data_IF_291293591187
#
_entry.id   IF_291293591187
#
_cell.length_a   1.000
_cell.length_b   1.000
_cell.length_c   1.000
_cell.angle_alpha   90.00
_cell.angle_beta   90.00
_cell.angle_gamma   90.00
#
_symmetry.space_group_name_H-M   'P 1'
#
loop_
_entity.id
_entity.type
_entity.pdbx_description
1 polymer ?
#
# COMPACT_ATOMS: atom_id res chain seq x y z
N UNK A 1 19.00 -56.68 24.33
CA UNK A 1 17.74 -56.12 23.85
C UNK A 1 17.13 -55.02 23.80
N UNK A 2 16.97 -54.14 22.98
CA UNK A 2 16.76 -52.45 22.95
C UNK A 2 14.74 -52.51 22.22
N UNK A 3 14.22 -52.02 22.94
CA UNK A 3 12.75 -51.78 22.04
C UNK A 3 13.21 -50.74 20.94
N UNK A 4 12.24 -51.31 20.17
CA UNK A 4 11.70 -50.23 18.49
C UNK A 4 10.83 -49.29 18.91
N UNK A 5 11.08 -48.05 18.86
CA UNK A 5 10.44 -46.93 18.51
C UNK A 5 8.99 -47.47 17.96
N UNK A 6 7.76 -47.07 18.25
CA UNK A 6 6.80 -46.62 17.66
C UNK A 6 6.55 -46.09 16.13
N UNK A 7 5.53 -46.03 15.39
CA UNK A 7 5.14 -45.50 14.30
C UNK A 7 4.60 -44.30 14.59
N UNK A 8 5.28 -42.96 14.19
CA UNK A 8 4.14 -41.70 14.16
C UNK A 8 3.42 -41.94 13.37
N UNK A 9 2.28 -41.08 13.47
CA UNK A 9 0.99 -40.53 12.86
C UNK A 9 1.13 -39.59 11.94
N UNK A 10 1.33 -39.56 10.54
CA UNK A 10 1.33 -37.75 10.14
C UNK A 10 0.19 -37.04 10.61
N UNK A 11 0.81 -36.20 10.02
CA UNK A 11 -0.15 -34.61 10.53
C UNK A 11 -1.46 -34.58 9.31
N UNK A 12 -2.22 -34.37 10.05
CA UNK A 12 -3.65 -33.92 9.63
C UNK A 12 -3.43 -33.23 8.46
N UNK A 13 -3.43 -33.77 7.07
CA UNK A 13 -4.17 -32.32 6.10
C UNK A 13 -5.30 -31.33 6.13
N UNK A 14 -4.20 -30.46 6.32
CA UNK A 14 -5.69 -29.52 6.79
C UNK A 14 -6.24 -28.96 5.40
N UNK A 15 -7.60 -29.22 5.74
CA UNK A 15 -8.71 -29.14 4.89
C UNK A 15 -8.71 -27.74 3.96
N UNK A 16 -9.00 -28.00 2.68
CA UNK A 16 -8.46 -26.56 1.49
C UNK A 16 -9.85 -25.93 1.51
N UNK A 17 -10.73 -26.38 2.28
CA UNK A 17 -11.93 -25.20 2.98
C UNK A 17 -11.89 -24.20 3.68
N UNK A 18 -10.75 -24.56 4.94
CA UNK A 18 -10.10 -23.47 6.02
C UNK A 18 -10.09 -22.25 5.55
N UNK A 19 -8.60 -22.53 4.14
CA UNK A 19 -8.16 -21.37 3.50
C UNK A 19 -9.26 -21.17 3.09
N UNK A 20 -9.79 -21.01 2.12
CA UNK A 20 -11.07 -20.23 1.38
C UNK A 20 -12.36 -19.57 2.41
N UNK A 21 -12.28 -19.93 3.30
CA UNK A 21 -13.06 -19.60 4.51
C UNK A 21 -12.41 -18.30 5.08
N UNK A 22 -11.09 -18.64 5.33
CA UNK A 22 -10.62 -17.31 5.96
C UNK A 22 -10.39 -16.55 4.89
N UNK A 23 -9.90 -16.10 3.52
CA UNK A 23 -9.94 -15.40 2.50
C UNK A 23 -11.39 -14.82 2.40
N UNK A 24 -12.25 -15.45 2.31
CA UNK A 24 -13.83 -14.95 2.11
C UNK A 24 -13.88 -14.04 3.60
N UNK A 25 -13.57 -14.58 4.79
CA UNK A 25 -14.31 -13.83 5.89
C UNK A 25 -13.15 -12.17 6.14
N UNK A 26 -11.82 -12.72 5.71
CA UNK A 26 -10.81 -11.31 5.68
C UNK A 26 -11.55 -10.57 4.60
N UNK A 27 -11.72 -10.94 3.10
CA UNK A 27 -12.33 -9.88 2.04
C UNK A 27 -13.51 -9.18 2.72
N UNK A 28 -14.52 -10.64 3.23
CA UNK A 28 -15.59 -9.35 4.15
C UNK A 28 -15.73 -8.99 4.68
N UNK A 29 -14.98 -8.88 5.97
CA UNK A 29 -14.37 -8.14 7.40
C UNK A 29 -13.84 -6.55 6.49
N UNK A 30 -12.99 -6.84 5.51
CA UNK A 30 -11.86 -5.56 5.62
C UNK A 30 -12.17 -5.11 4.11
N UNK A 31 -12.99 -5.75 3.09
CA UNK A 31 -13.43 -5.11 1.69
C UNK A 31 -14.50 -4.00 2.21
N UNK A 32 -14.70 -2.67 2.07
CA UNK A 32 -15.96 -1.98 2.11
C UNK A 32 -16.79 -2.30 0.63
N UNK A 33 -17.89 -3.03 1.05
CA UNK A 33 -18.82 -2.98 0.01
C UNK A 33 -19.44 -1.47 0.12
N UNK A 34 -19.00 -0.87 -0.91
CA UNK A 34 -19.64 0.50 -1.55
C UNK A 34 -20.82 -0.39 -1.72
N UNK A 35 -22.35 0.31 -1.90
CA UNK A 35 -23.73 -0.38 -2.44
C UNK A 35 -22.91 -0.48 -3.44
N UNK A 36 -24.27 -2.03 -4.67
CA UNK A 36 -25.00 -2.34 -4.38
C UNK A 36 -25.71 -1.52 -6.14
N UNK A 37 -25.40 -2.85 -7.06
CA UNK A 37 -26.05 -3.11 -8.12
C UNK A 37 -25.57 -3.55 -9.04
N UNK A 38 -26.53 -4.73 -9.50
CA UNK A 38 -26.12 -5.43 -10.48
C UNK A 38 -25.54 -7.28 -10.44
N UNK A 39 -26.42 -7.75 -9.89
CA UNK A 39 -26.33 -9.24 -10.19
C UNK A 39 -27.78 -9.54 -11.07
N UNK A 40 -27.50 -9.27 -12.21
CA UNK A 40 -27.83 -10.64 -13.27
C UNK A 40 -27.39 -10.05 -14.89
N UNK A 41 -26.36 -10.97 -15.29
CA UNK A 41 -25.77 -11.08 -16.50
C UNK A 41 -25.27 -12.38 -17.03
N UNK A 42 -25.35 -13.13 -17.63
CA UNK A 42 -24.91 -14.58 -17.92
C UNK A 42 -23.56 -14.38 -18.62
N UNK A 43 -22.36 -15.62 -18.46
CA UNK A 43 -21.40 -15.60 -18.94
C UNK A 43 -21.32 -15.29 -20.46
N UNK A 44 -20.66 -13.86 -21.23
CA UNK A 44 -20.77 -14.25 -22.55
C UNK A 44 -19.67 -14.01 -22.77
N UNK A 45 -18.90 -14.72 -23.49
CA UNK A 45 -18.06 -14.65 -24.51
C UNK A 45 -17.17 -13.41 -24.79
N UNK A 46 -15.50 -14.05 -24.56
CA UNK A 46 -15.03 -12.68 -25.46
C UNK A 46 -15.23 -11.57 -26.48
N UNK A 47 -15.20 -10.18 -26.28
CA UNK A 47 -14.56 -9.36 -27.08
C UNK A 47 -13.76 -8.25 -26.74
N UNK A 48 -12.65 -8.38 -27.27
CA UNK A 48 -11.59 -7.19 -27.51
C UNK A 48 -11.99 -5.80 -27.60
N UNK A 49 -11.56 -5.02 -26.29
CA UNK A 49 -12.21 -3.99 -26.19
C UNK A 49 -10.58 -3.20 -26.54
N UNK A 50 -10.54 -1.96 -26.95
CA UNK A 50 -9.15 -1.19 -27.00
C UNK A 50 -8.05 -1.50 -26.11
N UNK A 51 -6.94 -1.78 -26.16
CA UNK A 51 -5.98 -2.08 -25.42
C UNK A 51 -5.80 -0.47 -25.30
N UNK A 52 -6.17 0.19 -24.13
CA UNK A 52 -5.25 1.28 -23.58
C UNK A 52 -3.77 1.23 -23.49
N UNK A 53 -2.75 2.38 -23.97
CA UNK A 53 -1.63 2.41 -24.31
C UNK A 53 -0.95 2.51 -22.96
N UNK A 54 -0.91 1.70 -22.30
CA UNK A 54 0.06 1.36 -21.07
C UNK A 54 1.32 2.13 -21.13
N UNK A 55 1.86 3.62 -20.81
CA UNK A 55 2.98 4.39 -21.35
C UNK A 55 4.11 3.06 -20.51
N UNK A 56 5.07 2.54 -21.26
CA UNK A 56 5.97 2.00 -21.37
C UNK A 56 6.96 2.38 -19.87
N UNK A 57 7.39 2.11 -19.12
CA UNK A 57 7.76 2.47 -18.36
C UNK A 57 9.11 2.58 -18.24
N UNK A 58 9.85 4.12 -18.27
CA UNK A 58 11.34 3.96 -18.31
C UNK A 58 12.47 3.10 -17.54
N UNK A 59 14.01 2.79 -17.62
CA UNK A 59 14.60 2.74 -16.51
C UNK A 59 14.80 3.46 -15.40
N UNK A 60 14.63 4.73 -15.41
CA UNK A 60 14.45 6.01 -13.86
C UNK A 60 12.94 5.22 -13.34
N UNK A 61 12.12 5.26 -14.06
CA UNK A 61 10.63 5.31 -13.18
C UNK A 61 11.19 3.61 -12.74
N UNK A 62 11.40 2.98 -13.43
CA UNK A 62 12.02 1.01 -12.16
C UNK A 62 12.86 1.16 -11.64
N UNK A 63 13.77 2.45 -11.49
CA UNK A 63 14.77 2.39 -10.43
C UNK A 63 14.12 3.04 -9.33
N UNK A 64 13.14 3.97 -9.02
CA UNK A 64 12.65 4.85 -7.97
C UNK A 64 11.09 4.21 -8.04
N UNK A 65 10.77 2.96 -8.65
CA UNK A 65 9.63 2.12 -8.18
C UNK A 65 8.58 2.73 -8.59
N UNK A 66 8.54 3.71 -9.44
CA UNK A 66 6.91 4.31 -10.28
C UNK A 66 6.59 3.27 -11.68
N UNK A 67 5.53 3.97 -11.75
CA UNK A 67 4.61 3.62 -12.79
C UNK A 67 5.23 4.31 -13.68
N UNK A 68 4.80 3.67 -15.29
CA UNK A 68 5.07 4.56 -16.30
C UNK A 68 3.89 5.47 -16.32
N UNK A 69 3.00 5.71 -15.68
CA UNK A 69 1.73 6.33 -15.40
C UNK A 69 2.62 7.46 -14.39
N UNK A 70 2.65 7.25 -13.67
CA UNK A 70 3.17 8.33 -12.43
C UNK A 70 4.35 9.16 -12.95
N UNK A 71 5.38 8.41 -14.17
CA UNK A 71 6.56 9.04 -14.42
C UNK A 71 6.19 10.17 -15.27
N UNK A 72 4.81 9.70 -15.88
CA UNK A 72 4.13 10.80 -17.05
C UNK A 72 4.00 11.91 -16.12
N UNK A 73 3.03 11.58 -14.73
CA UNK A 73 2.52 13.27 -14.42
C UNK A 73 3.94 13.84 -13.90
N UNK A 74 4.36 12.96 -12.95
CA UNK A 74 6.07 14.05 -12.62
C UNK A 74 6.65 14.81 -13.95
N UNK A 75 6.80 14.29 -15.15
CA UNK A 75 7.30 14.45 -16.28
C UNK A 75 6.53 16.02 -16.84
N UNK A 76 5.31 16.08 -16.45
CA UNK A 76 4.12 16.88 -17.29
C UNK A 76 4.03 18.09 -16.33
N UNK A 77 4.32 17.47 -14.78
CA UNK A 77 4.28 18.64 -13.94
C UNK A 77 5.84 18.96 -13.98
N UNK A 78 7.17 18.53 -13.91
CA UNK A 78 8.16 18.91 -14.52
C UNK A 78 8.04 20.27 -15.99
N UNK A 79 8.09 19.90 -16.88
CA UNK A 79 7.68 20.31 -17.93
C UNK A 79 7.07 22.00 -17.75
N UNK A 80 6.07 21.88 -16.83
CA UNK A 80 5.18 23.35 -16.84
C UNK A 80 6.50 24.36 -16.51
N UNK A 81 7.24 24.00 -15.81
CA UNK A 81 8.19 25.04 -14.79
C UNK A 81 9.95 24.85 -15.42
N UNK A 82 9.96 23.97 -16.80
CA UNK A 82 11.05 23.71 -16.77
C UNK A 82 11.39 25.00 -17.91
N UNK A 83 13.20 24.81 -18.18
CA UNK A 83 13.59 25.69 -18.97
C UNK A 83 14.85 25.18 -19.89
N UNK A 84 15.11 25.37 -21.71
CA UNK A 84 16.05 24.84 -21.79
C UNK A 84 17.42 25.73 -21.73
N UNK A 85 18.17 25.12 -21.34
CA UNK A 85 19.38 26.16 -21.28
C UNK A 85 20.66 25.36 -21.83
N UNK A 86 21.38 26.18 -22.47
CA UNK A 86 22.64 25.94 -23.13
C UNK A 86 24.19 25.68 -21.89
N UNK A 87 23.66 25.71 -20.99
CA UNK A 87 24.47 25.54 -20.31
C UNK A 87 24.66 24.37 -19.06
N UNK A 88 23.13 23.47 -19.91
CA UNK A 88 22.49 21.73 -19.59
C UNK A 88 22.82 21.24 -20.46
N UNK A 89 23.55 21.14 -21.41
CA UNK A 89 23.21 20.44 -23.30
C UNK A 89 23.11 18.83 -22.60
N UNK A 90 22.76 18.02 -21.57
CA UNK A 90 22.57 16.62 -21.29
C UNK A 90 21.73 16.36 -20.80
N UNK A 91 20.96 17.78 -20.59
CA UNK A 91 19.15 17.63 -20.05
C UNK A 91 18.48 17.96 -21.00
N UNK A 92 17.77 16.53 -21.53
CA UNK A 92 16.76 16.59 -22.34
C UNK A 92 15.14 17.85 -22.34
N UNK A 93 15.32 17.12 -21.15
CA UNK A 93 13.91 17.36 -20.38
C UNK A 93 14.22 18.80 -19.70
N UNK A 94 15.56 19.65 -20.58
CA UNK A 94 15.73 20.81 -19.50
C UNK A 94 15.77 20.88 -18.09
N UNK A 95 15.92 22.10 -17.20
CA UNK A 95 16.21 22.05 -16.27
C UNK A 95 15.10 23.21 -15.55
N UNK A 96 14.32 23.03 -14.20
CA UNK A 96 13.73 23.51 -12.96
C UNK A 96 14.80 24.73 -12.60
N UNK A 97 14.30 25.82 -12.21
CA UNK A 97 14.92 26.97 -11.10
C UNK A 97 14.81 26.36 -9.78
N UNK A 98 15.75 26.48 -8.95
CA UNK A 98 15.74 25.87 -7.74
C UNK A 98 14.28 26.34 -6.78
N UNK A 99 14.24 27.78 -6.80
CA UNK A 99 12.50 28.37 -6.12
C UNK A 99 11.42 27.64 -6.51
N UNK A 100 11.58 27.22 -8.39
CA UNK A 100 10.06 26.72 -8.59
C UNK A 100 9.73 24.83 -8.24
N UNK A 101 10.46 24.65 -7.71
CA UNK A 101 10.89 23.02 -7.05
C UNK A 101 9.29 22.73 -6.57
N UNK A 102 9.44 23.88 -5.67
CA UNK A 102 7.89 23.83 -4.95
C UNK A 102 6.74 23.94 -5.52
N UNK A 103 6.42 24.74 -6.10
CA UNK A 103 5.31 24.72 -7.56
C UNK A 103 5.25 24.03 -8.13
N UNK A 104 6.29 23.02 -8.94
CA UNK A 104 5.78 22.03 -9.58
C UNK A 104 5.75 20.69 -8.55
N UNK A 105 5.95 20.52 -7.68
CA UNK A 105 5.65 19.67 -6.34
C UNK A 105 3.87 20.23 -6.05
N UNK A 106 3.34 21.38 -5.86
CA UNK A 106 2.66 21.42 -5.75
C UNK A 106 1.18 20.98 -6.56
N UNK A 107 1.75 21.47 -8.19
CA UNK A 107 1.20 20.89 -9.39
C UNK A 107 1.02 19.15 -9.76
N UNK A 108 1.98 18.62 -8.80
CA UNK A 108 1.85 16.99 -9.00
C UNK A 108 1.07 16.61 -7.53
N UNK A 109 0.53 17.68 -6.51
CA UNK A 109 -0.04 17.03 -5.55
C UNK A 109 0.65 16.75 -4.13
N UNK A 110 1.67 16.54 -4.40
CA UNK A 110 2.92 16.49 -3.24
C UNK A 110 3.34 17.73 -2.60
N UNK A 111 2.71 18.29 -2.32
CA UNK A 111 3.38 19.68 -1.36
C UNK A 111 3.76 19.25 -0.41
N UNK A 112 5.14 19.76 0.09
CA UNK A 112 6.34 19.61 1.37
C UNK A 112 5.17 20.09 2.26
N UNK A 113 4.67 19.46 3.40
CA UNK A 113 4.41 19.79 4.64
C UNK A 113 4.99 20.87 5.52
N UNK A 114 6.50 21.42 5.23
CA UNK A 114 6.37 22.59 5.91
C UNK A 114 7.92 23.08 5.42
N UNK A 115 8.13 24.41 6.36
CA UNK A 115 9.43 25.12 5.46
C UNK A 115 11.00 23.84 5.62
N UNK A 116 11.31 23.14 6.69
CA UNK A 116 11.72 22.44 7.13
C UNK A 116 12.28 21.08 6.14
N UNK A 117 10.95 20.75 5.55
CA UNK A 117 10.93 19.80 4.32
C UNK A 117 11.25 20.00 3.29
N UNK A 118 10.71 21.44 2.83
CA UNK A 118 11.26 22.27 1.69
C UNK A 118 12.57 22.10 1.73
N UNK A 119 13.20 22.85 2.83
CA UNK A 119 14.74 23.15 2.89
C UNK A 119 15.51 21.04 2.58
N UNK A 120 14.81 20.61 3.30
CA UNK A 120 15.60 19.44 2.75
C UNK A 120 15.57 18.63 1.33
N UNK A 121 14.23 18.60 0.66
CA UNK A 121 13.90 18.18 -0.77
C UNK A 121 14.99 19.63 -1.49
N UNK A 122 15.10 21.14 -1.53
CA UNK A 122 16.26 21.36 -1.88
C UNK A 122 17.24 20.66 -1.93
N UNK A 123 17.83 20.72 -1.30
CA UNK A 123 19.10 20.52 -0.42
C UNK A 123 19.17 18.65 -1.27
N UNK A 124 18.29 18.13 -1.29
CA UNK A 124 18.51 16.57 -1.95
C UNK A 124 18.62 16.76 -3.20
N UNK A 125 17.61 18.00 -4.33
CA UNK A 125 17.92 17.79 -5.44
C UNK A 125 18.86 19.14 -6.03
N UNK A 126 19.00 19.87 -5.60
CA UNK A 126 20.33 20.75 -5.87
C UNK A 126 21.66 21.25 -5.09
N UNK A 127 22.02 20.00 -4.66
CA UNK A 127 23.29 19.81 -3.32
C UNK A 127 24.37 20.71 -3.80
N UNK A 128 24.49 21.23 -4.39
CA UNK A 128 25.86 22.21 -5.18
C UNK A 128 25.09 23.58 -5.02
N UNK A 129 24.04 23.35 -4.94
CA UNK A 129 23.17 25.17 -4.77
C UNK A 129 23.78 25.88 -6.39
N UNK A 130 23.12 25.03 -7.48
CA UNK A 130 24.11 25.84 -9.17
C UNK A 130 22.32 26.67 -9.13
N UNK A 131 21.25 26.38 -8.35
CA UNK A 131 20.30 27.19 -8.57
C UNK A 131 19.61 26.62 -9.71
N UNK A 132 19.34 25.71 -10.18
CA UNK A 132 18.74 24.82 -11.45
C UNK A 132 18.89 23.20 -10.99
N UNK A 133 17.94 22.76 -11.37
CA UNK A 133 17.25 21.35 -10.62
C UNK A 133 17.14 20.35 -12.05
N UNK A 134 17.71 19.56 -12.49
CA UNK A 134 17.77 18.21 -13.36
C UNK A 134 16.77 17.66 -13.20
N UNK A 135 15.84 17.03 -14.71
CA UNK A 135 14.82 15.84 -14.28
C UNK A 135 15.28 14.93 -13.17
N UNK A 136 16.23 14.49 -13.51
CA UNK A 136 16.36 12.73 -12.51
C UNK A 136 16.58 12.75 -11.38
N UNK A 137 17.08 13.98 -10.44
CA UNK A 137 17.07 14.51 -9.44
C UNK A 137 15.62 14.74 -8.63
N UNK A 138 15.14 15.73 -9.57
CA UNK A 138 13.58 16.14 -9.06
C UNK A 138 12.37 15.13 -9.12
N UNK A 139 12.37 14.26 -10.42
CA UNK A 139 11.85 12.75 -10.13
C UNK A 139 11.63 11.89 -9.34
N UNK A 140 13.27 11.60 -8.59
CA UNK A 140 13.79 10.69 -7.54
C UNK A 140 13.18 11.15 -6.24
N UNK A 141 13.06 12.72 -6.26
CA UNK A 141 12.83 13.23 -4.93
C UNK A 141 11.29 13.27 -4.94
N UNK A 142 10.35 13.36 -6.01
CA UNK A 142 8.71 13.17 -6.15
C UNK A 142 8.50 12.00 -6.35
N UNK A 143 9.16 10.61 -6.15
CA UNK A 143 8.87 9.46 -6.33
C UNK A 143 8.72 9.11 -4.95
N UNK A 144 9.66 9.50 -4.34
CA UNK A 144 9.49 9.03 -2.70
C UNK A 144 8.70 9.75 -2.18
N UNK A 145 8.12 11.19 -2.48
CA UNK A 145 7.47 11.65 -1.80
C UNK A 145 6.26 11.06 -1.96
N UNK A 146 5.52 10.84 -3.37
CA UNK A 146 4.14 9.97 -3.50
C UNK A 146 3.95 8.30 -3.26
N UNK A 147 5.41 7.73 -2.69
CA UNK A 147 5.13 6.64 -2.02
C UNK A 147 4.50 6.98 -0.49
N UNK A 148 5.78 7.92 -0.02
CA UNK A 148 5.35 8.42 1.40
C UNK A 148 3.94 8.66 1.38
N UNK A 149 2.81 9.74 0.51
CA UNK A 149 1.54 10.21 0.71
C UNK A 149 0.98 8.99 0.53
N UNK A 150 1.07 7.93 -0.18
CA UNK A 150 0.39 6.42 -0.44
C UNK A 150 0.34 5.32 1.14
N UNK A 151 1.81 5.82 1.69
CA UNK A 151 1.53 5.00 2.73
C UNK A 151 1.17 5.96 3.69
N UNK A 152 1.28 6.87 3.63
CA UNK A 152 0.19 7.72 4.62
C UNK A 152 -1.00 7.56 4.66
N UNK A 153 -1.91 7.44 3.23
CA UNK A 153 -3.05 6.91 3.27
C UNK A 153 -3.15 5.68 3.87
N UNK A 154 -2.87 5.08 3.25
CA UNK A 154 -2.82 3.65 3.90
C UNK A 154 -2.47 3.28 4.84
N UNK A 155 -1.76 3.99 5.96
CA UNK A 155 -1.83 4.20 7.41
C UNK A 155 -2.98 4.77 7.93
N UNK A 156 -3.45 5.98 7.66
CA UNK A 156 -4.68 6.53 8.09
C UNK A 156 -6.15 5.42 7.76
N UNK A 157 -6.01 4.43 6.26
CA UNK A 157 -7.33 3.85 6.69
C UNK A 157 -7.25 2.61 7.48
N UNK A 158 -5.86 2.36 7.66
CA UNK A 158 -5.85 1.24 8.92
C UNK A 158 -5.44 1.27 9.71
N UNK A 159 -5.38 2.84 10.37
CA UNK A 159 -5.89 3.13 11.68
C UNK A 159 -7.51 3.38 12.16
N UNK A 160 -8.04 4.07 11.12
CA UNK A 160 -9.41 3.83 11.23
C UNK A 160 -9.84 2.61 11.11
N UNK A 161 -9.98 1.81 10.30
CA UNK A 161 -10.21 0.32 10.38
C UNK A 161 -9.98 -0.36 11.42
N UNK A 162 -8.73 -0.02 11.97
CA UNK A 162 -8.47 -0.77 13.85
C UNK A 162 -9.06 0.01 14.46
N UNK A 163 -9.79 0.88 14.86
CA UNK A 163 -10.55 1.39 15.67
C UNK A 163 -11.91 1.04 15.59
N UNK A 164 -12.64 0.93 14.36
CA UNK A 164 -13.45 0.23 14.42
C UNK A 164 -13.56 -1.33 14.64
N UNK A 165 -12.73 -2.15 14.44
CA UNK A 165 -12.50 -3.16 15.41
C UNK A 165 -12.60 -2.83 16.97
N UNK A 166 -11.90 -2.11 17.14
CA UNK A 166 -11.81 -1.93 18.75
C UNK A 166 -12.94 -1.49 19.50
N UNK A 167 -14.20 -0.54 18.59
CA UNK A 167 -14.73 0.60 18.98
C UNK A 167 -14.22 2.02 19.97
N UNK A 168 -13.33 1.92 19.33
CA UNK A 168 -12.12 2.40 19.97
C UNK A 168 -11.23 2.62 21.66
N UNK A 169 -12.11 1.00 21.98
CA UNK A 169 -10.97 1.29 23.27
C UNK A 169 -9.62 0.91 23.32
N UNK A 170 -8.65 1.53 24.04
CA UNK A 170 -7.20 1.23 24.10
C UNK A 170 -6.84 0.08 23.63
N UNK A 171 -5.50 -0.52 23.52
CA UNK A 171 -5.17 -1.73 23.24
C UNK A 171 -5.21 -2.15 21.90
N UNK A 172 -4.55 -3.68 21.88
CA UNK A 172 -4.52 -4.94 21.10
C UNK A 172 -6.00 -5.35 20.36
N UNK A 173 -6.20 -5.53 18.91
CA UNK A 173 -7.35 -6.44 18.46
C UNK A 173 -7.31 -7.86 19.13
N UNK A 174 -8.32 -8.17 20.10
CA UNK A 174 -8.14 -9.31 21.07
C UNK A 174 -9.53 -10.07 20.10
N UNK A 175 -9.92 -11.85 20.30
CA UNK A 175 -10.59 -12.54 19.92
C UNK A 175 -12.11 -11.94 20.11
N UNK A 176 -12.14 -11.32 21.07
CA UNK A 176 -13.41 -10.56 21.33
C UNK A 176 -14.01 -10.01 20.59
N UNK A 177 -13.08 -8.93 20.09
CA UNK A 177 -13.26 -7.81 19.26
C UNK A 177 -13.68 -8.70 18.00
N UNK A 178 -13.06 -9.97 17.42
CA UNK A 178 -13.60 -10.52 16.40
C UNK A 178 -14.46 -10.97 16.52
N UNK A 179 -14.90 -11.63 17.07
CA UNK A 179 -16.01 -12.42 17.57
C UNK A 179 -17.68 -11.54 17.59
N UNK A 180 -17.59 -9.93 17.51
CA UNK A 180 -18.43 -9.23 17.78
C UNK A 180 -18.45 -8.81 16.32
N UNK A 181 -17.29 -8.23 15.36
CA UNK A 181 -17.07 -8.36 13.80
C UNK A 181 -17.79 -9.69 13.05
N UNK A 182 -17.90 -10.52 13.09
CA UNK A 182 -18.19 -11.69 12.73
C UNK A 182 -19.73 -11.88 13.08
N UNK A 183 -19.96 -11.42 14.06
CA UNK A 183 -21.29 -11.57 14.38
C UNK A 183 -22.13 -10.28 13.73
N UNK A 184 -21.58 -9.09 13.51
CA UNK A 184 -22.12 -7.66 12.80
C UNK A 184 -22.02 -8.12 11.78
N UNK A 185 -21.24 -8.86 11.06
CA UNK A 185 -21.52 -9.64 9.42
C UNK A 185 -21.78 -10.58 9.52
N UNK A 186 -22.98 -11.14 10.32
CA UNK A 186 -23.41 -12.64 10.36
C UNK A 186 -23.29 -13.53 9.57
N UNK A 187 -21.67 -13.85 9.66
CA UNK A 187 -20.72 -15.00 8.65
C UNK A 187 -20.50 -15.76 10.49
N UNK A 188 -20.72 -17.11 9.83
CA UNK A 188 -20.77 -17.99 11.23
C UNK A 188 -19.02 -18.89 11.01
N UNK A 189 -18.30 -18.05 12.55
CA UNK A 189 -16.87 -18.49 12.46
C UNK A 189 -16.98 -19.08 13.69
N UNK A 190 -16.44 -20.07 13.77
CA UNK A 190 -16.00 -21.23 15.01
C UNK A 190 -14.93 -20.19 16.01
N UNK A 191 -15.15 -20.34 17.36
CA UNK A 191 -13.90 -20.01 18.13
C UNK A 191 -12.69 -20.29 17.62
N UNK A 192 -12.50 -21.35 17.78
CA UNK A 192 -11.27 -22.23 17.46
C UNK A 192 -10.52 -21.50 16.61
N UNK A 193 -11.52 -20.89 15.24
CA UNK A 193 -10.65 -20.45 14.00
C UNK A 193 -10.54 -18.71 14.17
N UNK A 194 -10.91 -18.26 15.03
CA UNK A 194 -10.86 -16.90 15.25
C UNK A 194 -9.94 -16.89 16.46
N UNK A 195 -9.43 -17.54 17.57
CA UNK A 195 -8.08 -17.59 18.23
C UNK A 195 -6.90 -18.05 17.38
N UNK A 196 -7.09 -18.91 16.19
CA UNK A 196 -6.04 -19.34 14.90
C UNK A 196 -5.79 -18.22 14.18
N UNK A 197 -6.52 -17.24 14.05
CA UNK A 197 -6.36 -15.67 13.11
C UNK A 197 -6.09 -14.94 13.43
N UNK A 198 -5.88 -14.76 15.18
CA UNK A 198 -5.29 -13.70 16.04
C UNK A 198 -3.55 -14.44 16.29
N UNK A 199 -3.41 -15.54 16.53
CA UNK A 199 -2.20 -16.64 16.73
C UNK A 199 -1.61 -16.14 15.38
N UNK A 200 -2.19 -16.50 14.25
CA UNK A 200 -1.33 -16.07 13.09
C UNK A 200 -1.22 -14.34 12.56
N UNK A 201 -1.83 -13.66 13.01
CA UNK A 201 -1.58 -12.19 12.88
C UNK A 201 -0.57 -11.44 13.61
N UNK A 202 -0.84 -11.99 14.89
CA UNK A 202 0.59 -11.30 15.90
C UNK A 202 1.94 -12.28 15.90
N UNK A 203 2.17 -13.34 14.71
CA UNK A 203 3.02 -13.95 15.21
C UNK A 203 3.21 -15.15 15.86
N UNK A 204 2.36 -15.41 16.79
CA UNK A 204 2.50 -16.54 17.68
C UNK A 204 2.84 -15.87 18.93
N UNK A 205 2.62 -15.19 19.65
CA UNK A 205 2.81 -14.14 20.20
C UNK A 205 1.68 -14.48 21.58
N UNK A 206 1.00 -15.35 21.15
CA UNK A 206 -0.37 -15.69 22.52
C UNK A 206 -1.41 -15.09 22.20
N UNK A 207 -2.38 -15.44 22.73
CA UNK A 207 -3.88 -15.16 22.79
C UNK A 207 -4.16 -13.59 23.04
N UNK A 208 -3.31 -13.38 24.11
CA UNK A 208 -3.19 -12.68 25.40
C UNK A 208 -2.71 -10.97 24.97
N UNK A 209 -1.65 -11.66 24.32
CA UNK A 209 -1.17 -9.90 23.05
C UNK A 209 -1.75 -9.22 22.25
N UNK A 210 -3.09 -10.26 21.41
CA UNK A 210 -3.59 -9.62 20.88
C UNK A 210 -2.98 -8.95 19.26
N UNK A 211 -3.75 -8.46 18.53
CA UNK A 211 -3.32 -8.09 17.32
C UNK A 211 -2.59 -6.31 17.35
N UNK A 212 -1.58 -5.68 17.34
CA UNK A 212 -1.39 -4.32 17.63
C UNK A 212 -1.87 -3.93 16.08
N UNK A 213 -1.66 -2.35 16.30
CA UNK A 213 -1.80 -1.77 14.74
C UNK A 213 -1.02 -2.22 13.96
N UNK A 214 0.59 -2.38 14.04
CA UNK A 214 1.88 -2.75 13.15
C UNK A 214 1.72 -3.82 12.51
N UNK A 215 1.22 -5.10 13.22
CA UNK A 215 0.59 -6.75 12.53
C UNK A 215 -0.64 -6.17 11.92
N UNK A 216 -1.72 -5.57 12.45
CA UNK A 216 -2.85 -5.20 11.44
C UNK A 216 -2.84 -4.89 10.26
N UNK A 217 -1.53 -3.88 10.16
CA UNK A 217 -1.31 -3.02 8.79
C UNK A 217 -0.25 -4.29 7.81
N UNK A 218 -0.06 -4.96 8.54
CA UNK A 218 1.06 -6.26 7.80
C UNK A 218 -0.04 -7.17 7.30
N UNK A 219 -1.23 -7.56 8.04
CA UNK A 219 -2.17 -8.53 7.63
C UNK A 219 -2.77 -8.06 6.26
N UNK A 220 -3.71 -6.61 6.63
CA UNK A 220 -4.18 -5.66 5.47
C UNK A 220 -3.57 -5.65 4.12
N UNK A 221 -2.13 -5.68 4.15
CA UNK A 221 -1.12 -5.27 3.46
C UNK A 221 -1.08 -6.77 2.36
N UNK A 222 -0.95 -7.83 3.52
CA UNK A 222 -0.85 -9.29 2.88
C UNK A 222 -1.98 -10.09 2.08
N UNK A 223 -3.05 -9.30 2.35
CA UNK A 223 -4.28 -9.78 2.29
C UNK A 223 -4.29 -8.94 0.95
N UNK A 224 -4.09 -7.91 0.95
CA UNK A 224 -4.36 -7.12 -0.80
C UNK A 224 -5.30 -6.19 -0.49
N UNK A 225 -5.51 -5.52 0.63
CA UNK A 225 -6.62 -4.94 0.97
C UNK A 225 -6.22 -3.54 0.24
N UNK A 226 -4.39 -3.14 0.19
CA UNK A 226 -4.05 -2.35 -0.47
C UNK A 226 -2.82 -2.45 -1.70
#
# INVERSE_FOLDING_TARGET
>A
MRPAPSPTSPPAAISSGACSQRRRLLNAIFIPRCDFDILNMPPKRSSTGPKEKRTRQSKLAKENGITGDEEAEIKEAFHIFSTKRDDYPSEKEGVIKTQDVRHAMIALGISPTDQQELASILSAVDPTATGFVPYEPFLSVCALKLHSRDEDAIFAEVEHAYKLFTRGTAGPISVAHLRRVARDLKEDVSEELLRDMVREANGGDGLHAGVSLEQFREVMVRAGVF
#
